data_IF_987233745081
#
_entry.id   IF_987233745081
#
_cell.length_a   1.000
_cell.length_b   1.000
_cell.length_c   1.000
_cell.angle_alpha   90.00
_cell.angle_beta   90.00
_cell.angle_gamma   90.00
#
_symmetry.space_group_name_H-M   'P 1'
#
loop_
_entity.id
_entity.type
_entity.pdbx_description
1 polymer ?
#
# COMPACT_ATOMS: atom_id res chain seq x y z
N UNK A 1 -7.61 -11.58 -23.74
CA UNK A 1 -7.50 -10.39 -22.90
C UNK A 1 -7.45 -10.47 -21.48
N UNK A 2 -6.26 -9.89 -20.59
CA UNK A 2 -6.35 -9.79 -19.05
C UNK A 2 -7.23 -8.96 -18.69
N UNK A 3 -7.88 -9.31 -17.65
CA UNK A 3 -8.77 -8.22 -16.51
C UNK A 3 -7.22 -7.53 -15.69
N UNK A 4 -7.28 -6.35 -16.25
CA UNK A 4 -6.35 -4.96 -15.62
C UNK A 4 -6.35 -5.86 -13.63
N UNK A 5 -5.16 -6.35 -13.19
CA UNK A 5 -5.36 -6.74 -11.91
C UNK A 5 -5.46 -5.93 -11.19
N UNK A 6 -6.57 -5.64 -10.60
CA UNK A 6 -6.76 -4.96 -9.38
C UNK A 6 -5.72 -5.69 -8.04
N UNK A 7 -4.44 -5.26 -7.98
CA UNK A 7 -3.42 -6.35 -7.89
C UNK A 7 -3.94 -6.05 -5.92
N UNK A 8 -4.58 -7.09 -5.23
CA UNK A 8 -4.88 -7.18 -3.86
C UNK A 8 -3.57 -7.52 -3.34
N UNK A 9 -2.73 -6.55 -2.53
CA UNK A 9 -1.67 -6.92 -1.71
C UNK A 9 -2.06 -7.34 -0.47
N UNK A 10 -1.74 -8.28 0.00
CA UNK A 10 -1.93 -9.16 1.48
C UNK A 10 -0.91 -9.08 2.44
N UNK A 11 -1.06 -8.43 3.64
CA UNK A 11 -0.21 -8.27 4.88
C UNK A 11 -0.92 -8.27 6.08
N UNK A 12 0.21 -8.68 7.42
CA UNK A 12 -0.61 -8.71 8.31
C UNK A 12 -0.04 -7.44 9.81
N UNK A 13 0.87 -6.30 8.97
CA UNK A 13 1.36 -5.59 9.73
C UNK A 13 -0.17 -4.51 10.01
N UNK A 14 -0.09 -4.42 10.97
CA UNK A 14 -1.15 -3.39 11.47
C UNK A 14 -0.73 -2.03 11.88
N UNK A 15 0.83 -1.42 11.61
CA UNK A 15 1.15 -0.31 12.32
C UNK A 15 1.89 0.25 11.03
N UNK A 16 1.97 -0.30 9.82
CA UNK A 16 2.82 0.30 8.59
C UNK A 16 2.40 -0.61 7.25
N UNK A 17 2.08 0.41 6.15
CA UNK A 17 1.71 -0.01 4.47
C UNK A 17 3.20 -0.21 3.94
N UNK A 18 3.64 -1.00 3.30
CA UNK A 18 4.68 -1.13 1.99
C UNK A 18 4.40 -0.91 0.71
N UNK A 19 4.28 0.56 0.23
CA UNK A 19 3.68 0.20 -1.65
C UNK A 19 4.94 0.92 -2.74
N UNK A 20 4.78 0.13 -3.43
CA UNK A 20 5.56 0.32 -4.67
C UNK A 20 4.78 0.63 -5.56
N UNK A 21 4.93 1.50 -6.63
CA UNK A 21 4.34 1.68 -8.02
C UNK A 21 5.35 2.20 -9.12
N UNK A 22 4.70 1.73 -9.99
CA UNK A 22 5.49 2.32 -11.64
C UNK A 22 4.46 2.10 -12.71
N UNK A 23 4.75 3.11 -13.96
CA UNK A 23 4.06 3.31 -14.91
C UNK A 23 3.26 4.62 -15.23
N UNK A 24 3.75 5.51 -14.28
CA UNK A 24 3.88 6.56 -14.51
C UNK A 24 4.29 7.26 -14.98
N UNK A 25 4.11 7.96 -16.29
CA UNK A 25 5.08 8.97 -17.36
C UNK A 25 4.34 9.96 -17.50
N UNK A 26 5.13 11.10 -17.95
CA UNK A 26 4.72 12.01 -18.56
C UNK A 26 5.66 12.67 -19.60
N UNK A 27 5.16 13.45 -20.80
CA UNK A 27 5.80 13.87 -21.85
C UNK A 27 7.17 15.50 -21.49
N UNK A 28 6.63 15.76 -20.81
CA UNK A 28 7.07 17.14 -19.69
C UNK A 28 8.22 16.58 -18.90
N UNK A 29 7.73 15.24 -18.10
CA UNK A 29 9.24 14.77 -17.05
C UNK A 29 8.35 14.93 -16.05
N UNK A 30 8.45 13.96 -14.95
CA UNK A 30 7.68 14.28 -13.64
C UNK A 30 9.17 14.54 -12.91
N UNK A 31 8.24 15.03 -12.01
CA UNK A 31 8.61 16.35 -10.67
C UNK A 31 8.54 15.47 -9.07
N UNK A 32 7.64 15.10 -8.66
CA UNK A 32 7.13 14.27 -7.49
C UNK A 32 6.06 13.61 -7.32
N UNK A 33 5.88 12.57 -6.30
CA UNK A 33 4.68 12.20 -6.01
C UNK A 33 4.17 12.69 -4.88
N UNK A 34 2.99 12.36 -4.51
CA UNK A 34 2.27 12.78 -3.47
C UNK A 34 1.49 11.28 -3.28
N UNK A 35 1.32 10.71 -1.94
CA UNK A 35 0.50 9.49 -1.51
C UNK A 35 -0.89 10.05 -0.50
N UNK A 36 -1.57 8.68 -0.28
CA UNK A 36 -2.64 9.20 0.66
C UNK A 36 -3.13 7.64 1.05
N UNK A 37 -3.78 7.31 2.13
CA UNK A 37 -4.05 6.17 2.62
C UNK A 37 -5.89 6.29 2.91
N UNK A 38 -6.54 5.46 2.34
CA UNK A 38 -7.77 5.72 3.00
C UNK A 38 -8.78 4.55 2.68
N UNK A 39 -9.71 4.12 3.15
CA UNK A 39 -10.73 3.19 3.49
C UNK A 39 -11.91 3.52 2.59
N UNK A 40 -12.62 2.37 2.33
CA UNK A 40 -14.62 2.96 2.43
C UNK A 40 -14.99 3.78 3.41
N UNK A 41 -14.31 3.66 4.27
CA UNK A 41 -15.12 4.83 5.56
C UNK A 41 -14.73 6.24 5.60
N UNK A 42 -13.62 6.32 4.43
CA UNK A 42 -12.66 7.42 4.47
C UNK A 42 -11.00 7.76 4.37
N UNK A 43 -10.95 9.06 4.70
CA UNK A 43 -9.31 9.37 4.60
C UNK A 43 -8.46 8.80 5.78
N UNK A 44 -7.81 7.96 5.77
CA UNK A 44 -6.72 7.44 7.09
C UNK A 44 -5.52 8.38 7.28
N UNK A 45 -4.67 8.43 5.65
CA UNK A 45 -3.45 9.62 5.97
C UNK A 45 -3.89 10.41 4.49
N UNK A 46 -3.83 11.90 4.83
CA UNK A 46 -4.29 13.06 3.99
C UNK A 46 -2.94 12.57 2.90
N UNK A 47 -2.35 13.71 1.52
CA UNK A 47 -1.96 13.82 1.01
C UNK A 47 -0.29 14.21 1.74
N UNK A 48 0.43 13.33 1.44
CA UNK A 48 1.64 13.26 1.66
C UNK A 48 2.85 13.13 0.54
N UNK A 49 3.60 14.11 0.71
CA UNK A 49 4.60 14.41 -0.18
C UNK A 49 5.80 13.03 -0.04
N UNK A 50 6.44 12.81 -1.26
CA UNK A 50 7.41 11.65 -1.10
C UNK A 50 8.16 11.51 -2.14
N UNK A 51 8.50 13.16 -2.85
CA UNK A 51 9.68 13.59 -3.45
C UNK A 51 9.22 12.75 -5.10
N UNK A 52 10.93 12.52 -5.81
CA UNK A 52 10.44 11.73 -6.59
C UNK A 52 10.60 9.98 -5.91
N UNK A 53 10.70 9.58 -5.40
CA UNK A 53 10.65 8.07 -4.83
C UNK A 53 9.39 7.32 -5.07
N UNK A 54 9.81 6.05 -5.92
CA UNK A 54 8.60 5.04 -6.47
C UNK A 54 8.14 4.44 -5.16
N UNK A 55 8.60 4.52 -4.39
CA UNK A 55 8.35 3.50 -3.42
C UNK A 55 7.70 4.51 -1.89
N UNK A 56 7.31 3.77 -0.93
CA UNK A 56 7.22 4.38 0.54
C UNK A 56 6.77 3.19 1.24
N UNK A 57 7.45 3.69 2.89
CA UNK A 57 7.55 2.76 4.06
C UNK A 57 6.52 3.62 4.95
N UNK A 58 5.08 3.70 5.14
CA UNK A 58 4.14 4.24 5.47
C UNK A 58 4.10 4.18 7.14
N UNK A 59 4.49 4.17 7.93
CA UNK A 59 4.87 4.04 9.31
C UNK A 59 3.56 5.13 10.43
N UNK A 60 3.87 4.96 11.74
CA UNK A 60 2.60 4.85 12.69
C UNK A 60 1.45 5.19 12.59
N UNK A 61 0.71 3.78 11.52
CA UNK A 61 -0.38 3.70 11.47
C UNK A 61 -1.40 3.34 12.47
N UNK A 62 -2.46 3.48 12.86
CA UNK A 62 -3.61 2.72 13.79
C UNK A 62 -4.48 1.78 12.76
N UNK A 63 -4.15 0.80 11.93
CA UNK A 63 -4.54 -0.27 11.04
C UNK A 63 -5.92 -1.11 11.59
N UNK A 64 -7.05 -1.56 11.51
CA UNK A 64 -7.36 -2.53 11.80
C UNK A 64 -7.88 -3.55 10.94
N UNK A 65 -7.43 -4.93 12.23
CA UNK A 65 -7.44 -5.95 11.26
C UNK A 65 -8.87 -6.33 10.38
N UNK A 66 -8.44 -6.98 8.94
CA UNK A 66 -9.82 -7.43 8.50
C UNK A 66 -10.24 -6.48 7.83
N UNK A 67 -9.53 -5.32 7.33
CA UNK A 67 -9.83 -4.21 6.96
C UNK A 67 -8.96 -4.42 5.26
N UNK A 68 -9.76 -3.63 4.07
CA UNK A 68 -9.20 -3.00 2.98
C UNK A 68 -8.88 -1.42 3.55
N UNK A 69 -7.54 -1.22 2.78
CA UNK A 69 -7.16 -0.23 2.84
C UNK A 69 -6.62 -0.22 1.06
N UNK A 70 -6.87 1.20 1.39
CA UNK A 70 -6.33 1.66 -0.55
C UNK A 70 -5.50 2.85 -0.93
N UNK A 71 -4.45 2.77 -0.80
CA UNK A 71 -3.39 3.57 -1.38
C UNK A 71 -3.21 4.37 -2.49
N UNK A 72 -3.56 5.67 -2.66
CA UNK A 72 -3.62 6.72 -4.33
C UNK A 72 -2.49 6.91 -4.22
N UNK A 73 -1.91 7.00 -5.73
CA UNK A 73 -0.67 7.99 -5.87
C UNK A 73 -1.05 9.07 -6.79
N UNK A 74 -0.34 10.31 -6.65
CA UNK A 74 -0.64 10.92 -7.45
C UNK A 74 0.64 11.75 -8.36
N UNK A 75 1.09 12.45 -9.53
CA UNK A 75 1.94 12.64 -9.63
C UNK A 75 1.99 13.91 -10.01
N UNK A 76 2.99 14.57 -10.17
CA UNK A 76 2.89 16.03 -10.67
C UNK A 76 4.40 16.35 -11.76
N UNK A 77 3.98 17.05 -12.52
CA UNK A 77 4.99 16.79 -13.59
C UNK A 77 5.83 18.16 -13.58
N UNK A 78 6.97 18.53 -14.71
CA UNK A 78 7.99 19.82 -13.92
C UNK A 78 7.08 21.27 -14.03
N UNK A 79 5.71 20.91 -14.46
CA UNK A 79 4.90 22.43 -14.79
C UNK A 79 3.84 22.37 -13.17
N UNK A 80 4.13 21.65 -13.03
CA UNK A 80 3.16 21.13 -11.42
C UNK A 80 1.39 20.48 -12.00
N UNK A 81 1.66 20.47 -12.68
CA UNK A 81 0.30 19.40 -13.21
C UNK A 81 0.28 18.32 -12.69
N UNK A 82 -1.16 18.17 -12.58
CA UNK A 82 -0.75 16.50 -11.56
C UNK A 82 -2.00 15.36 -11.92
N UNK A 83 -1.84 14.37 -12.35
CA UNK A 83 -2.11 13.49 -13.07
C UNK A 83 -3.28 12.91 -12.40
N UNK A 84 -4.15 12.50 -13.29
CA UNK A 84 -5.27 10.98 -12.61
C UNK A 84 -4.81 9.90 -11.98
N UNK A 85 -4.47 10.30 -10.35
CA UNK A 85 -4.14 8.98 -9.87
C UNK A 85 -3.95 7.72 -10.09
N UNK A 86 -3.19 7.26 -10.03
CA UNK A 86 -2.80 5.40 -9.69
C UNK A 86 -3.29 4.75 -8.14
N UNK A 87 -4.21 4.15 -8.06
CA UNK A 87 -4.92 3.06 -6.79
C UNK A 87 -4.13 2.14 -6.88
N UNK A 88 -3.82 1.89 -5.90
CA UNK A 88 -3.69 0.63 -5.46
C UNK A 88 -3.87 0.06 -3.88
N UNK A 89 -4.71 -1.40 -4.10
CA UNK A 89 -5.30 -2.04 -2.89
C UNK A 89 -4.20 -2.99 -1.90
N UNK A 90 -4.69 -2.86 -0.55
CA UNK A 90 -3.97 -3.82 0.25
C UNK A 90 -4.98 -3.99 1.23
N UNK A 91 -5.34 -6.05 1.84
CA UNK A 91 -5.98 -6.76 2.43
C UNK A 91 -5.23 -6.71 3.24
N UNK A 92 -5.75 -5.86 4.42
CA UNK A 92 -5.10 -6.37 5.94
C UNK A 92 -5.50 -7.85 6.67
N UNK A 93 -4.97 -9.16 6.13
CA UNK A 93 -5.24 -10.12 7.48
C UNK A 93 -4.98 -9.72 8.60
N UNK A 94 -6.15 -10.13 9.54
CA UNK A 94 -6.79 -9.58 10.91
C UNK A 94 -6.67 -10.59 11.93
N UNK A 95 -6.39 -12.13 11.76
CA UNK A 95 -5.81 -12.29 12.51
C UNK A 95 -4.71 -13.40 12.93
N UNK A 96 -3.51 -13.78 13.39
CA UNK A 96 -3.03 -14.19 13.58
C UNK A 96 -3.50 -16.00 13.64
N UNK A 97 -2.77 -17.02 13.30
CA UNK A 97 -3.57 -18.22 13.31
C UNK A 97 -3.42 -18.33 15.02
N UNK A 98 -4.77 -18.48 15.65
CA UNK A 98 -4.67 -18.93 17.03
C UNK A 98 -3.85 -20.17 16.84
N UNK A 99 -2.96 -20.55 17.75
CA UNK A 99 -2.35 -21.56 17.96
C UNK A 99 -2.94 -22.03 19.57
N UNK A 100 -4.44 -22.48 19.51
CA UNK A 100 -4.94 -23.28 20.56
C UNK A 100 -4.48 -24.60 20.37
N UNK A 101 -3.21 -24.64 20.50
CA UNK A 101 -2.29 -26.30 20.85
C UNK A 101 -0.89 -25.99 20.77
N UNK A 102 -0.13 -26.75 21.74
CA UNK A 102 1.34 -26.86 21.82
C UNK A 102 1.67 -27.56 20.65
N UNK A 103 2.17 -26.53 19.52
CA UNK A 103 3.23 -26.84 18.26
C UNK A 103 4.76 -26.95 18.72
N UNK A 104 4.70 -28.23 19.13
CA UNK A 104 6.62 -28.23 19.45
C UNK A 104 6.46 -28.49 18.14
N UNK A 105 7.85 -27.94 17.51
CA UNK A 105 8.60 -28.11 16.09
C UNK A 105 9.52 -29.08 16.97
N UNK A 106 9.70 -30.37 16.72
CA UNK A 106 10.65 -31.01 16.68
C UNK A 106 11.15 -31.30 15.16
N UNK A 107 12.45 -30.68 15.12
CA UNK A 107 13.12 -31.10 14.10
C UNK A 107 13.82 -32.67 14.58
N UNK A 108 13.70 -33.41 14.64
CA UNK A 108 14.45 -34.64 14.89
C UNK A 108 15.05 -35.59 13.67
N UNK A 109 15.73 -34.33 12.09
CA UNK A 109 16.32 -35.40 11.84
C UNK A 109 16.89 -37.02 11.69
N UNK A 110 16.61 -37.48 11.04
CA UNK A 110 16.94 -39.02 10.81
C UNK A 110 18.59 -39.08 10.49
#
# INVERSE_FOLDING_TARGET
MYPSREQIFVQSNLTALKVEWTGLLDAAGLNNYEYRVMTPEGVTLNWTDCGNYTFVDITGLNLKPEAIYAVQIKAYNVANITSDGIQTFTFLKGRAPQLTGNAFCTNSLP
#
